data_IF_391568064927
#
_entry.id   IF_391568064927
#
_cell.length_a   1.000
_cell.length_b   1.000
_cell.length_c   1.000
_cell.angle_alpha   90.00
_cell.angle_beta   90.00
_cell.angle_gamma   90.00
#
_symmetry.space_group_name_H-M   'P 1'
#
loop_
_entity.id
_entity.type
_entity.pdbx_description
1 polymer ?
#
# COMPACT_ATOMS: atom_id res chain seq x y z
N UNK A 1 -10.25 13.04 -5.14
CA UNK A 1 -9.17 12.08 -5.42
C UNK A 1 -9.22 11.77 -6.60
N UNK A 2 -8.96 11.55 -8.02
CA UNK A 2 -9.28 10.95 -8.70
C UNK A 2 -9.15 9.34 -8.84
N UNK A 3 -9.94 8.65 -9.27
CA UNK A 3 -9.79 6.95 -9.07
C UNK A 3 -9.12 6.63 -10.45
N UNK A 4 -7.73 7.28 -10.39
CA UNK A 4 -6.81 6.75 -11.88
C UNK A 4 -6.00 5.19 -11.14
N UNK A 5 -7.03 4.37 -12.06
CA UNK A 5 -6.02 2.71 -12.09
C UNK A 5 -4.44 3.38 -12.36
N UNK A 6 -3.48 2.91 -11.87
CA UNK A 6 -2.33 2.64 -12.27
C UNK A 6 -1.97 1.53 -13.48
N UNK A 7 -2.86 2.59 -15.15
CA UNK A 7 -3.13 1.86 -16.02
C UNK A 7 -1.56 1.59 -16.69
N UNK A 8 -0.60 2.12 -15.89
CA UNK A 8 0.35 1.78 -16.92
C UNK A 8 1.95 1.03 -15.52
N UNK A 9 1.70 0.86 -14.43
CA UNK A 9 2.54 0.56 -13.61
C UNK A 9 2.25 -0.56 -13.10
N UNK A 10 3.47 -1.57 -12.84
CA UNK A 10 3.42 -2.97 -12.05
C UNK A 10 3.50 -3.03 -10.95
N UNK A 11 3.03 -4.01 -10.33
CA UNK A 11 2.84 -4.14 -8.96
C UNK A 11 4.05 -4.19 -8.38
N UNK A 12 4.09 -3.45 -7.22
CA UNK A 12 5.49 -3.35 -6.31
C UNK A 12 5.75 -5.04 -6.24
N UNK A 13 7.34 -5.28 -6.29
CA UNK A 13 7.53 -6.60 -5.80
C UNK A 13 8.04 -6.21 -4.00
N UNK A 14 8.43 -7.22 -3.29
CA UNK A 14 8.30 -7.45 -2.13
C UNK A 14 9.44 -6.84 -1.39
N UNK A 15 10.58 -6.89 -2.88
CA UNK A 15 11.47 -6.21 -1.74
C UNK A 15 11.47 -4.35 -2.09
N UNK A 16 10.86 -4.19 -3.19
CA UNK A 16 10.61 -2.61 -3.08
C UNK A 16 9.15 -2.30 -2.07
N UNK A 17 8.86 -3.28 -1.47
CA UNK A 17 7.12 -2.92 -0.33
C UNK A 17 8.27 -2.33 0.83
N UNK A 18 9.41 -3.86 0.95
CA UNK A 18 10.54 -3.50 2.57
C UNK A 18 10.91 -2.27 2.66
N UNK A 19 11.27 -1.42 1.29
CA UNK A 19 11.67 0.27 1.39
C UNK A 19 10.99 1.06 1.37
N UNK A 20 9.68 0.70 1.44
CA UNK A 20 8.44 1.36 1.27
C UNK A 20 7.70 1.65 2.98
N UNK A 21 8.51 0.98 3.52
CA UNK A 21 7.75 1.34 5.15
C UNK A 21 7.64 2.96 5.23
N UNK A 22 5.92 3.48 5.91
CA UNK A 22 6.22 4.56 5.77
C UNK A 22 5.44 5.53 4.64
N UNK A 23 5.51 4.66 3.97
CA UNK A 23 5.02 4.93 2.40
C UNK A 23 3.72 5.06 1.87
N UNK A 24 2.88 5.76 1.05
CA UNK A 24 1.57 5.60 0.52
C UNK A 24 1.40 4.24 -0.68
N UNK A 25 0.65 3.39 -0.80
CA UNK A 25 0.58 2.46 -1.75
C UNK A 25 -1.58 2.50 -1.74
N UNK A 26 -1.86 1.86 -3.47
CA UNK A 26 -3.14 1.60 -3.76
C UNK A 26 -2.85 0.34 -3.70
N UNK A 27 -3.84 -0.19 -3.26
CA UNK A 27 -4.08 -1.77 -3.32
C UNK A 27 -5.58 -2.17 -4.18
N UNK A 28 -5.57 -2.14 -5.08
CA UNK A 28 -6.94 -2.45 -5.78
C UNK A 28 -7.90 -4.23 -4.96
N UNK A 29 -7.36 -5.17 -4.36
CA UNK A 29 -7.63 -6.14 -4.10
C UNK A 29 -8.20 -5.51 -2.53
N UNK A 30 -8.20 -4.62 -2.02
CA UNK A 30 -9.03 -4.18 -0.95
C UNK A 30 -9.54 -3.08 -1.09
N UNK A 31 -9.52 -2.49 -2.53
CA UNK A 31 -10.20 -1.14 -2.52
C UNK A 31 -9.94 0.19 -1.74
N UNK A 32 -8.64 0.13 -1.57
CA UNK A 32 -8.20 0.77 -0.51
C UNK A 32 -7.17 1.51 -0.51
N UNK A 33 -6.47 2.64 -0.45
CA UNK A 33 -5.53 3.34 0.11
C UNK A 33 -4.59 2.97 1.41
N UNK A 34 -3.31 2.61 1.69
CA UNK A 34 -2.94 2.14 2.60
C UNK A 34 -1.22 2.62 2.92
N UNK A 35 -0.59 2.89 3.93
CA UNK A 35 0.50 3.03 4.40
C UNK A 35 1.16 1.12 4.23
N UNK A 36 2.42 1.13 3.73
CA UNK A 36 2.97 0.12 4.17
C UNK A 36 4.03 0.06 5.40
N UNK A 37 3.46 -1.02 6.24
CA UNK A 37 4.33 -1.45 7.43
C UNK A 37 5.49 -2.52 7.47
N UNK A 38 6.47 -1.99 7.70
CA UNK A 38 7.38 -3.32 7.96
C UNK A 38 8.56 -3.27 8.76
N UNK A 39 8.46 -3.53 9.67
CA UNK A 39 9.04 -3.69 11.16
C UNK A 39 10.47 -4.07 10.63
N UNK A 40 11.36 -3.88 11.94
CA UNK A 40 12.85 -4.07 11.61
C UNK A 40 13.33 -5.12 12.58
N UNK A 41 12.41 -5.37 13.93
CA UNK A 41 12.85 -6.06 14.88
C UNK A 41 11.25 -6.82 15.20
N UNK A 42 11.35 -8.07 16.29
CA UNK A 42 9.99 -8.52 16.47
C UNK A 42 9.73 -9.64 15.68
N UNK A 43 8.58 -10.15 16.08
CA UNK A 43 8.41 -11.70 15.16
C UNK A 43 7.95 -11.90 13.87
N UNK A 44 7.20 -10.54 13.41
CA UNK A 44 6.78 -10.00 11.93
C UNK A 44 8.11 -9.21 11.22
N UNK A 45 9.17 -9.22 12.11
CA UNK A 45 10.45 -7.90 11.21
C UNK A 45 10.64 -8.43 9.55
N UNK A 46 10.81 -7.70 8.93
CA UNK A 46 10.96 -8.06 7.40
C UNK A 46 9.45 -8.22 6.44
N UNK A 47 8.40 -8.29 7.48
CA UNK A 47 7.33 -8.83 6.45
C UNK A 47 6.18 -7.64 6.56
N UNK A 48 6.42 -7.20 4.93
CA UNK A 48 5.40 -6.18 4.96
C UNK A 48 3.80 -6.08 4.99
N UNK A 49 3.21 -5.49 5.43
CA UNK A 49 1.85 -5.14 5.78
C UNK A 49 1.23 -4.06 5.17
N UNK A 50 0.00 -4.21 4.73
CA UNK A 50 -0.44 -3.33 4.24
C UNK A 50 -2.06 -2.80 5.48
N UNK A 51 -1.36 -1.77 5.73
CA UNK A 51 -2.31 -0.48 7.03
C UNK A 51 -3.26 0.00 6.45
N UNK A 52 -4.16 0.13 6.88
CA UNK A 52 -5.03 0.83 5.99
C UNK A 52 -6.60 1.33 6.65
N UNK A 53 -7.08 1.67 5.96
CA UNK A 53 -8.96 2.00 7.13
C UNK A 53 -9.89 1.98 6.27
N UNK A 54 -11.50 0.48 6.44
CA UNK A 54 -12.19 0.71 5.87
C UNK A 54 -12.88 1.30 6.15
N UNK A 55 -13.83 2.15 5.49
CA UNK A 55 -15.00 3.39 6.04
C UNK A 55 -16.61 2.66 5.44
N UNK A 56 -17.11 2.33 6.05
CA UNK A 56 -18.66 2.02 5.67
C UNK A 56 -19.40 2.52 6.35
N UNK A 57 -20.52 3.74 6.39
CA UNK A 57 -21.71 3.94 6.95
C UNK A 57 -21.08 5.11 8.16
N UNK A 58 -19.98 5.86 7.76
CA UNK A 58 -19.08 6.51 8.45
C UNK A 58 -18.72 6.02 9.75
N UNK A 59 -18.36 4.46 10.09
CA UNK A 59 -17.51 4.00 10.74
C UNK A 59 -16.55 3.81 10.03
N UNK A 60 -15.13 3.95 10.06
CA UNK A 60 -13.61 3.56 9.87
C UNK A 60 -13.01 2.66 10.70
N UNK A 61 -13.09 0.99 10.23
CA UNK A 61 -12.18 0.08 10.99
C UNK A 61 -10.74 -0.09 10.26
N UNK A 62 -9.85 0.28 11.48
CA UNK A 62 -8.34 -0.02 10.77
C UNK A 62 -8.16 -1.46 10.60
N UNK A 63 -7.54 -1.94 9.56
CA UNK A 63 -6.65 -3.46 9.32
C UNK A 63 -5.28 -3.18 8.77
N UNK A 64 -4.91 -4.35 9.19
CA UNK A 64 -3.50 -5.04 8.92
C UNK A 64 -3.15 -6.12 8.50
N UNK A 65 -3.13 -5.94 7.05
CA UNK A 65 -2.83 -7.10 6.22
C UNK A 65 -1.69 -7.54 5.55
N UNK A 66 -1.35 -9.09 6.05
CA UNK A 66 0.49 -9.31 5.42
C UNK A 66 0.20 -9.60 3.93
N UNK A 67 0.88 -8.65 2.92
CA UNK A 67 0.92 -8.70 1.74
C UNK A 67 1.12 -9.81 1.25
N UNK A 68 2.04 -10.40 1.30
CA UNK A 68 2.47 -12.01 0.89
C UNK A 68 2.03 -13.03 1.69
N UNK A 69 1.10 -13.05 2.67
CA UNK A 69 0.41 -14.25 3.16
C UNK A 69 -1.29 -14.23 1.85
N UNK A 70 -1.65 -13.02 1.62
CA UNK A 70 -2.96 -12.58 0.92
C UNK A 70 -2.52 -12.30 -0.25
N UNK A 71 -1.42 -12.34 -1.17
CA UNK A 71 -0.73 -12.14 -2.05
C UNK A 71 -1.49 -10.97 -2.59
N UNK A 72 -1.27 -9.80 -1.80
CA UNK A 72 -1.57 -8.78 -2.70
C UNK A 72 -1.25 -7.39 -3.32
N UNK A 73 -1.98 -6.92 -4.27
CA UNK A 73 -0.86 -6.57 -5.60
C UNK A 73 -1.08 -4.61 -5.11
N UNK A 74 -0.25 -4.59 -4.34
CA UNK A 74 0.19 -2.73 -4.41
C UNK A 74 0.91 -1.91 -5.39
N UNK A 75 0.47 -1.13 -5.57
CA UNK A 75 0.92 0.25 -6.43
C UNK A 75 1.78 1.15 -5.85
N UNK A 76 2.50 2.12 -6.34
CA UNK A 76 2.71 3.40 -5.51
C UNK A 76 2.09 4.51 -5.98
N UNK A 77 1.23 5.00 -4.69
CA UNK A 77 0.97 6.47 -4.93
C UNK A 77 2.03 7.31 -6.01
N UNK A 78 2.08 8.03 -6.64
CA UNK A 78 2.37 9.01 -7.37
C UNK A 78 2.17 10.27 -6.95
N UNK A 79 2.93 11.49 -6.56
CA UNK A 79 2.41 12.81 -6.21
C UNK A 79 2.28 13.41 -7.83
N UNK A 80 1.39 14.13 -8.03
CA UNK A 80 0.87 14.75 -9.48
C UNK A 80 2.22 16.04 -9.76
N UNK A 81 3.11 16.26 -8.48
CA UNK A 81 3.93 17.24 -8.78
C UNK A 81 5.41 16.75 -8.62
N UNK A 82 5.49 15.61 -8.71
CA UNK A 82 6.55 14.91 -8.83
C UNK A 82 6.71 13.71 -10.38
N UNK A 83 5.65 14.03 -10.94
CA UNK A 83 5.30 13.51 -12.64
C UNK A 83 5.41 14.85 -13.78
N UNK A 84 5.90 16.18 -13.61
CA UNK A 84 5.86 17.57 -14.05
C UNK A 84 6.93 18.15 -14.19
N UNK A 85 8.21 17.06 -13.49
CA UNK A 85 9.64 17.86 -13.97
C UNK A 85 10.54 16.77 -14.73
N UNK A 86 9.55 16.35 -15.83
CA UNK A 86 10.36 15.97 -17.05
C UNK A 86 9.93 16.43 -18.07
#
# INVERSE_FOLDING_TARGET
>A
MSKREPLDQEPLTIEELKTMAGLPVWCPDEEAYGIVMCDSIGQWAGIPFLHGVWYHDGIGVEFNHNIIRRKLKCYRVIDEKEASNE
#
